data_IF_548725849042
#
_entry.id   IF_548725849042
#
_cell.length_a   1.000
_cell.length_b   1.000
_cell.length_c   1.000
_cell.angle_alpha   90.00
_cell.angle_beta   90.00
_cell.angle_gamma   90.00
#
_symmetry.space_group_name_H-M   'P 1'
#
loop_
_entity.id
_entity.type
_entity.pdbx_description
1 polymer ?
#
# COMPACT_ATOMS: atom_id res chain seq x y z
N UNK A 1 -12.15 -15.75 -1.92
CA UNK A 1 -11.05 -15.25 -3.08
C UNK A 1 -9.44 -15.06 -2.76
N UNK A 2 -8.50 -15.90 -3.32
CA UNK A 2 -7.30 -15.80 -2.82
C UNK A 2 -6.91 -14.38 -3.16
N UNK A 3 -5.65 -14.31 -2.68
CA UNK A 3 -5.18 -12.69 -2.91
C UNK A 3 -4.69 -12.78 -4.31
N UNK A 4 -3.94 -13.57 -4.79
CA UNK A 4 -4.06 -13.74 -6.45
C UNK A 4 -4.73 -13.05 -7.60
N UNK A 5 -6.32 -14.02 -6.94
CA UNK A 5 -7.23 -13.77 -7.82
C UNK A 5 -7.43 -12.44 -7.67
N UNK A 6 -7.90 -12.04 -6.32
CA UNK A 6 -8.32 -10.37 -5.93
C UNK A 6 -7.01 -9.07 -6.61
N UNK A 7 -5.75 -9.93 -6.77
CA UNK A 7 -4.62 -8.80 -7.34
C UNK A 7 -5.40 -8.86 -8.58
N UNK A 8 -5.48 -10.02 -9.72
CA UNK A 8 -5.62 -10.36 -10.88
C UNK A 8 -7.24 -9.39 -11.29
N UNK A 9 -8.05 -9.39 -10.55
CA UNK A 9 -9.60 -8.57 -10.56
C UNK A 9 -8.82 -6.91 -10.09
N UNK A 10 -8.26 -6.47 -9.66
CA UNK A 10 -8.06 -5.46 -9.58
C UNK A 10 -7.41 -4.84 -10.55
N UNK A 11 -6.50 -5.28 -11.12
CA UNK A 11 -5.42 -4.89 -12.25
C UNK A 11 -6.73 -5.39 -13.84
N UNK A 12 -7.31 -5.53 -13.82
CA UNK A 12 -8.62 -5.76 -14.86
C UNK A 12 -9.70 -4.57 -14.91
N UNK A 13 -9.69 -3.63 -13.66
CA UNK A 13 -10.76 -2.53 -13.77
C UNK A 13 -10.21 -1.51 -14.35
N UNK A 14 -11.29 -0.69 -15.36
CA UNK A 14 -10.81 0.43 -15.32
C UNK A 14 -10.43 1.69 -14.69
N UNK A 15 -9.11 1.86 -14.52
CA UNK A 15 -8.85 2.99 -13.45
C UNK A 15 -7.52 4.05 -14.33
N UNK A 16 -7.19 4.96 -13.91
CA UNK A 16 -6.48 5.64 -14.07
C UNK A 16 -4.94 5.24 -14.37
N UNK A 17 -4.59 4.96 -12.95
CA UNK A 17 -3.05 4.10 -12.72
C UNK A 17 -3.20 3.64 -11.66
N UNK A 18 -2.37 2.44 -11.48
CA UNK A 18 -2.37 1.53 -10.39
C UNK A 18 -0.92 1.16 -10.30
N UNK A 19 -0.26 1.25 -8.82
CA UNK A 19 0.69 1.17 -8.36
C UNK A 19 1.57 -0.29 -7.46
N UNK A 20 1.74 -0.68 -7.34
CA UNK A 20 2.22 -1.97 -6.17
C UNK A 20 3.58 -1.27 -6.14
N UNK A 21 4.46 -1.13 -5.07
CA UNK A 21 5.68 -1.06 -4.65
C UNK A 21 6.18 -1.72 -3.40
N UNK A 22 7.51 -1.89 -3.20
CA UNK A 22 8.17 -3.15 -2.64
C UNK A 22 8.98 -1.69 -2.13
N UNK A 23 9.19 -1.38 -0.72
CA UNK A 23 10.53 -0.86 -0.17
C UNK A 23 11.04 0.65 -0.78
N UNK A 24 9.85 1.28 -1.22
CA UNK A 24 10.18 2.14 -1.82
C UNK A 24 11.03 3.15 -1.09
N UNK A 25 10.79 3.32 0.31
CA UNK A 25 11.64 4.20 1.45
C UNK A 25 13.17 3.96 1.08
N UNK A 26 13.90 2.37 0.78
CA UNK A 26 15.18 2.64 0.26
C UNK A 26 15.30 3.19 -1.00
N UNK A 27 14.89 3.79 -1.39
CA UNK A 27 15.08 4.86 -2.59
C UNK A 27 15.35 6.18 -2.36
N UNK A 28 14.92 6.31 -0.85
CA UNK A 28 15.52 7.59 -0.49
C UNK A 28 16.22 7.08 0.66
N UNK A 29 16.97 6.37 0.75
CA UNK A 29 18.15 5.69 1.95
C UNK A 29 17.80 5.51 3.19
N UNK A 30 16.19 6.16 3.33
CA UNK A 30 15.66 5.88 4.63
C UNK A 30 15.37 4.73 5.12
N UNK A 31 15.40 4.18 6.67
CA UNK A 31 14.54 2.97 6.94
C UNK A 31 12.85 3.39 7.39
N UNK A 32 12.39 2.24 7.26
CA UNK A 32 10.61 2.59 7.34
C UNK A 32 10.28 3.27 8.22
N UNK A 33 10.82 3.41 9.10
CA UNK A 33 10.80 4.18 10.91
C UNK A 33 10.70 5.44 10.06
N UNK A 34 12.05 5.69 9.65
CA UNK A 34 12.49 6.67 9.17
C UNK A 34 11.09 7.21 7.84
N UNK A 35 10.69 6.66 6.95
CA UNK A 35 9.66 7.17 5.81
C UNK A 35 8.69 7.21 6.32
N UNK A 36 7.81 6.49 7.23
CA UNK A 36 6.73 6.89 8.13
C UNK A 36 6.61 7.90 8.97
N UNK A 37 7.44 8.22 10.04
CA UNK A 37 8.16 8.88 10.44
C UNK A 37 8.39 10.62 10.26
N UNK A 38 8.91 10.87 8.88
CA UNK A 38 9.36 12.06 8.06
C UNK A 38 8.15 12.63 7.97
N UNK A 39 8.14 14.12 7.52
CA UNK A 39 7.76 14.81 7.40
C UNK A 39 6.55 15.00 6.10
N UNK A 40 6.43 13.65 5.64
CA UNK A 40 5.40 13.07 4.42
C UNK A 40 3.95 14.29 4.96
N UNK A 41 3.48 14.64 4.20
CA UNK A 41 1.98 15.05 4.30
C UNK A 41 0.67 14.15 4.39
N UNK A 42 1.34 13.02 4.39
CA UNK A 42 0.45 12.04 3.90
C UNK A 42 0.12 10.89 5.61
N UNK A 43 -0.66 10.60 5.70
CA UNK A 43 -1.43 9.34 7.08
C UNK A 43 -1.06 8.17 6.36
N UNK A 44 -0.17 7.39 5.94
CA UNK A 44 0.40 6.01 5.45
C UNK A 44 -1.11 5.22 6.15
N UNK A 45 -1.65 5.26 5.73
CA UNK A 45 -2.85 3.94 5.85
C UNK A 45 -2.79 2.52 5.84
N UNK A 46 -2.15 1.93 7.22
CA UNK A 46 -1.92 0.81 7.73
C UNK A 46 -2.78 0.16 8.41
N UNK A 47 -2.99 -1.91 7.73
CA UNK A 47 -4.25 -2.37 8.57
C UNK A 47 -4.53 -2.12 9.57
N UNK A 48 -3.03 -2.32 10.52
CA UNK A 48 -3.28 -2.03 12.09
C UNK A 48 -1.91 -1.76 12.69
N UNK A 49 -1.96 -1.08 13.47
CA UNK A 49 -0.48 -0.96 14.72
C UNK A 49 0.65 -1.67 14.71
N UNK A 50 -0.14 -2.92 14.86
CA UNK A 50 0.43 -4.48 14.92
C UNK A 50 1.32 -4.55 13.47
N UNK A 51 0.83 -4.74 12.40
CA UNK A 51 1.41 -4.49 11.34
C UNK A 51 2.55 -3.40 10.59
N UNK A 52 1.91 -2.26 10.92
CA UNK A 52 2.61 -1.35 11.02
C UNK A 52 4.23 -1.42 12.10
N UNK A 53 4.21 -1.73 12.87
CA UNK A 53 5.19 -2.07 14.04
C UNK A 53 6.39 -2.99 13.10
N UNK A 54 5.61 -3.96 12.71
CA UNK A 54 6.39 -5.14 11.59
C UNK A 54 6.59 -5.17 10.71
N UNK A 55 6.60 -4.03 9.86
CA UNK A 55 7.12 -3.33 8.97
C UNK A 55 8.61 -2.47 9.07
N UNK A 56 8.54 -1.72 10.46
CA UNK A 56 9.06 -1.38 11.41
C UNK A 56 10.52 -2.30 11.73
N UNK A 57 10.12 -3.34 12.33
CA UNK A 57 10.96 -4.23 13.02
C UNK A 57 11.61 -4.57 11.72
N UNK A 58 11.01 -5.56 10.52
CA UNK A 58 11.72 -5.95 9.12
C UNK A 58 12.08 -5.07 8.50
N UNK A 59 12.38 -3.52 8.63
CA UNK A 59 12.84 -3.06 7.72
C UNK A 59 12.11 -3.24 5.93
N UNK A 60 11.14 -3.68 5.69
CA UNK A 60 10.29 -3.88 4.23
C UNK A 60 8.41 -3.32 5.00
N UNK A 61 8.45 -2.78 3.76
CA UNK A 61 6.91 -2.52 3.51
C UNK A 61 6.87 -2.58 1.84
N UNK A 62 5.12 -3.06 1.89
CA UNK A 62 4.82 -2.99 0.63
C UNK A 62 3.71 -1.96 0.69
N UNK A 63 3.50 -1.04 -0.54
CA UNK A 63 2.82 0.12 -0.70
C UNK A 63 1.40 -0.53 -1.63
N UNK A 64 -0.09 -0.36 -2.16
CA UNK A 64 -0.53 -0.56 -2.86
C UNK A 64 -1.56 0.79 -3.23
N UNK A 65 -1.14 1.25 -4.37
CA UNK A 65 -1.85 2.55 -4.80
C UNK A 65 -2.68 2.70 -6.00
N UNK A 66 -4.02 3.48 -5.77
CA UNK A 66 -4.89 3.18 -7.23
C UNK A 66 -5.46 4.79 -7.03
N UNK A 67 -5.51 5.44 -8.43
CA UNK A 67 -5.99 6.46 -8.97
C UNK A 67 -7.02 6.21 -9.90
N UNK A 68 -8.58 5.96 -8.93
CA UNK A 68 -9.66 6.09 -9.92
C UNK A 68 -9.89 6.89 -11.01
N UNK A 69 -10.61 6.64 -12.16
CA UNK A 69 -11.07 7.32 -13.43
C UNK A 69 -11.57 8.65 -12.82
N UNK A 70 -11.81 8.86 -11.41
CA UNK A 70 -12.58 10.43 -11.47
C UNK A 70 -11.64 11.36 -10.80
N UNK A 71 -11.81 12.84 -10.57
CA UNK A 71 -10.92 13.38 -10.10
C UNK A 71 -11.02 13.23 -8.37
N UNK A 72 -10.65 12.20 -7.87
CA UNK A 72 -10.79 12.45 -6.66
C UNK A 72 -9.67 12.08 -5.82
N UNK A 73 -8.59 11.83 -6.43
CA UNK A 73 -6.71 12.01 -6.07
C UNK A 73 -6.41 10.08 -5.91
N UNK A 74 -6.02 9.88 -5.18
CA UNK A 74 -5.54 8.30 -5.01
C UNK A 74 -5.96 7.68 -3.59
N UNK A 75 -5.97 6.27 -3.71
CA UNK A 75 -6.34 5.58 -2.39
C UNK A 75 -4.97 4.71 -1.94
N UNK A 76 -4.50 4.70 -0.80
CA UNK A 76 -3.35 3.97 -0.62
C UNK A 76 -3.67 3.11 0.67
N UNK A 77 -2.77 2.09 0.56
CA UNK A 77 -2.56 1.28 1.64
C UNK A 77 -1.44 0.43 1.76
N UNK A 78 -0.60 0.38 2.99
CA UNK A 78 0.81 0.23 3.34
C UNK A 78 0.20 -0.74 4.17
N UNK A 79 1.47 -1.95 4.07
CA UNK A 79 1.81 -3.18 4.82
C UNK A 79 3.00 -4.20 4.66
N UNK A 80 2.94 -5.30 5.97
CA UNK A 80 4.32 -6.21 6.46
C UNK A 80 4.13 -7.23 5.15
N UNK A 81 2.87 -7.25 4.21
CA UNK A 81 2.98 -8.31 2.67
C UNK A 81 2.36 -8.05 1.71
N UNK A 82 2.65 -8.08 0.60
CA UNK A 82 1.64 -8.29 0.13
C UNK A 82 0.23 -8.53 -0.35
N UNK A 83 -0.01 -9.60 0.71
CA UNK A 83 -1.33 -10.11 0.85
C UNK A 83 -1.81 -9.74 1.71
N UNK A 84 -2.08 -8.19 2.63
CA UNK A 84 -2.34 -7.33 3.62
C UNK A 84 -2.84 -6.66 2.40
N UNK A 85 -2.10 -5.66 1.95
CA UNK A 85 -2.24 -5.05 0.94
C UNK A 85 -3.25 -4.84 0.10
N UNK A 86 -3.26 -6.10 -0.79
CA UNK A 86 -4.24 -6.68 -1.96
C UNK A 86 -5.48 -6.76 -1.15
N UNK A 87 -5.78 -7.82 0.07
CA UNK A 87 -6.59 -8.11 0.84
C UNK A 87 -7.44 -6.38 0.94
N UNK A 88 -6.80 -5.44 1.34
CA UNK A 88 -7.30 -3.85 1.84
C UNK A 88 -7.81 -3.63 0.72
N UNK A 89 -6.76 -3.27 -0.02
CA UNK A 89 -7.26 -2.50 -1.53
C UNK A 89 -8.84 -3.33 -2.47
N UNK A 90 -8.50 -4.37 -2.20
CA UNK A 90 -9.58 -5.21 -2.64
C UNK A 90 -11.44 -4.79 -2.11
N UNK A 91 -10.75 -4.95 -0.50
CA UNK A 91 -12.17 -4.57 0.41
C UNK A 91 -12.90 -3.44 0.00
N UNK A 92 -11.48 -2.72 0.56
CA UNK A 92 -12.08 -0.92 -0.23
C UNK A 92 -12.69 -0.61 -1.40
N UNK A 93 -12.64 -1.49 -2.99
CA UNK A 93 -12.96 -1.38 -4.06
C UNK A 93 -14.27 -1.96 -4.32
N UNK A 94 -14.22 -2.53 -3.75
CA UNK A 94 -15.95 -3.42 -3.87
C UNK A 94 -17.55 -2.70 -2.75
#
# INVERSE_FOLDING_TARGET
MKWKDKLEWLFNQDYANITLRKNEHKTCYETVEEYIGGSSTYDYDFMSEEDRQKCIETDTMFEFRIYPSTPVGFNEFCGSSLEIVVNQMYEWMK
#
